data_IF_971179832524
#
_entry.id   IF_971179832524
#
_cell.length_a   1.000
_cell.length_b   1.000
_cell.length_c   1.000
_cell.angle_alpha   90.00
_cell.angle_beta   90.00
_cell.angle_gamma   90.00
#
_symmetry.space_group_name_H-M   'P 1'
#
loop_
_entity.id
_entity.type
_entity.pdbx_description
1 polymer ?
#
# COMPACT_ATOMS: atom_id res chain seq x y z
N UNK A 1 12.13 -19.76 -50.16
CA UNK A 1 10.85 -19.18 -49.37
C UNK A 1 11.28 -19.47 -48.21
N UNK A 2 11.53 -21.10 -47.95
CA UNK A 2 11.74 -21.76 -46.00
C UNK A 2 12.41 -20.42 -45.08
N UNK A 3 13.22 -19.91 -45.39
CA UNK A 3 14.25 -18.87 -44.16
C UNK A 3 13.23 -18.10 -43.83
N UNK A 4 12.42 -17.39 -44.55
CA UNK A 4 11.76 -15.93 -44.33
C UNK A 4 10.43 -16.26 -43.13
N UNK A 5 10.31 -17.61 -44.01
CA UNK A 5 8.98 -17.66 -42.93
C UNK A 5 10.01 -18.33 -41.06
N UNK A 6 10.72 -18.83 -41.22
CA UNK A 6 11.36 -19.00 -39.94
C UNK A 6 12.07 -17.61 -39.48
N UNK A 7 12.54 -16.50 -39.76
CA UNK A 7 13.15 -15.69 -39.28
C UNK A 7 11.73 -14.99 -39.00
N UNK A 8 10.59 -14.84 -39.50
CA UNK A 8 8.95 -14.54 -38.98
C UNK A 8 8.80 -14.82 -37.44
N UNK A 9 8.42 -16.34 -37.67
CA UNK A 9 8.08 -17.09 -36.59
C UNK A 9 9.16 -16.72 -35.42
N UNK A 10 10.00 -16.46 -35.48
CA UNK A 10 10.67 -16.29 -34.30
C UNK A 10 10.98 -14.93 -33.97
N UNK A 11 10.60 -13.82 -35.17
CA UNK A 11 10.21 -12.29 -34.10
C UNK A 11 9.04 -12.49 -33.88
N UNK A 12 7.69 -13.00 -34.43
CA UNK A 12 6.37 -13.12 -33.81
C UNK A 12 5.96 -13.78 -32.34
N UNK A 13 7.07 -14.35 -32.14
CA UNK A 13 6.40 -15.65 -31.08
C UNK A 13 6.93 -14.19 -29.38
N UNK A 14 8.30 -13.81 -29.59
CA UNK A 14 8.57 -12.88 -28.33
C UNK A 14 7.32 -11.78 -28.35
N UNK A 15 7.29 -11.06 -29.72
CA UNK A 15 6.37 -10.11 -29.91
C UNK A 15 4.64 -10.48 -29.19
N UNK A 16 4.59 -11.82 -29.35
CA UNK A 16 3.17 -12.76 -29.05
C UNK A 16 2.99 -12.55 -27.41
N UNK A 17 4.54 -12.80 -27.05
CA UNK A 17 4.58 -13.27 -25.52
C UNK A 17 4.73 -11.90 -24.74
N UNK A 18 5.41 -10.74 -25.32
CA UNK A 18 5.26 -9.35 -24.51
C UNK A 18 3.49 -8.75 -24.41
N UNK A 19 3.17 -9.39 -25.68
CA UNK A 19 1.98 -8.59 -25.62
C UNK A 19 0.99 -9.34 -24.69
N UNK A 20 1.14 -10.69 -24.77
CA UNK A 20 0.34 -11.54 -23.44
C UNK A 20 0.97 -10.46 -22.11
N UNK A 21 1.61 -10.50 -21.90
CA UNK A 21 2.75 -9.71 -20.30
C UNK A 21 1.31 -8.94 -20.12
N UNK A 22 1.77 -7.67 -21.11
CA UNK A 22 1.00 -6.27 -21.01
C UNK A 22 -0.48 -6.20 -20.76
N UNK A 23 -0.99 -7.56 -21.20
CA UNK A 23 -2.48 -7.79 -21.19
C UNK A 23 -2.90 -8.29 -19.82
N UNK A 24 -2.06 -8.52 -19.10
CA UNK A 24 -2.41 -9.51 -17.81
C UNK A 24 -1.95 -8.48 -16.84
N UNK A 25 -1.21 -7.07 -16.86
CA UNK A 25 -1.07 -6.02 -16.33
C UNK A 25 -1.61 -5.26 -15.96
N UNK A 26 -2.42 -5.47 -17.21
CA UNK A 26 -3.88 -4.01 -17.59
C UNK A 26 -5.47 -5.15 -16.71
N UNK A 27 -5.31 -5.89 -17.20
CA UNK A 27 -6.61 -6.61 -16.17
C UNK A 27 -6.25 -6.15 -14.33
N UNK A 28 -5.08 -6.63 -13.91
CA UNK A 28 -5.02 -6.66 -12.75
C UNK A 28 -5.43 -5.16 -11.77
N UNK A 29 -4.49 -3.88 -12.93
CA UNK A 29 -4.75 -2.58 -12.78
C UNK A 29 -6.24 -2.14 -12.42
N UNK A 30 -7.05 -2.77 -13.92
CA UNK A 30 -8.54 -2.20 -13.75
C UNK A 30 -9.36 -2.88 -13.18
N UNK A 31 -9.16 -4.03 -12.46
CA UNK A 31 -10.02 -4.66 -11.45
C UNK A 31 -9.66 -4.34 -10.31
N UNK A 32 -8.14 -3.65 -9.81
CA UNK A 32 -8.52 -2.67 -8.18
C UNK A 32 -8.76 -1.37 -8.47
N UNK A 33 -8.52 -0.92 -9.51
CA UNK A 33 -9.80 0.76 -9.53
C UNK A 33 -10.71 0.68 -9.25
N UNK A 34 -11.46 -0.75 -10.12
CA UNK A 34 -12.84 -0.46 -10.12
C UNK A 34 -13.40 -1.17 -8.33
N UNK A 35 -12.61 -1.90 -7.91
CA UNK A 35 -12.78 -2.11 -6.20
C UNK A 35 -12.70 -0.93 -5.85
N UNK A 36 -11.92 -0.10 -5.77
CA UNK A 36 -11.44 0.91 -5.07
C UNK A 36 -12.52 2.45 -5.37
N UNK A 37 -13.37 2.11 -6.38
CA UNK A 37 -14.00 3.59 -6.76
C UNK A 37 -15.29 2.95 -6.92
N UNK A 38 -16.39 3.74 -6.89
CA UNK A 38 -17.71 3.16 -6.89
C UNK A 38 -18.19 4.07 -8.36
N UNK A 39 -19.38 3.60 -8.86
CA UNK A 39 -20.03 3.90 -10.34
C UNK A 39 -19.77 5.48 -10.30
N UNK A 40 -20.12 5.85 -10.07
CA UNK A 40 -19.76 7.68 -9.85
C UNK A 40 -18.35 7.91 -9.73
N UNK A 41 -17.36 7.39 -10.02
CA UNK A 41 -15.56 7.59 -9.92
C UNK A 41 -15.11 8.09 -8.51
N UNK A 42 -16.10 8.00 -7.70
CA UNK A 42 -15.85 8.23 -6.00
C UNK A 42 -14.53 6.87 -5.58
N UNK A 43 -14.20 7.52 -4.80
CA UNK A 43 -12.90 6.30 -3.78
C UNK A 43 -14.02 5.58 -3.14
N UNK A 44 -14.29 4.37 -3.25
CA UNK A 44 -15.14 3.42 -2.54
C UNK A 44 -14.61 2.22 -1.89
N UNK A 45 -12.72 2.71 -1.26
CA UNK A 45 -12.46 2.08 -1.19
C UNK A 45 -12.59 1.76 0.83
N UNK A 46 -12.39 1.04 1.87
CA UNK A 46 -12.45 1.91 3.13
C UNK A 46 -11.93 3.03 3.36
N UNK A 47 -12.51 3.42 3.96
CA UNK A 47 -12.29 5.03 4.69
C UNK A 47 -11.02 4.69 5.66
N UNK A 48 -10.33 6.11 5.88
CA UNK A 48 -9.19 6.19 6.94
C UNK A 48 -9.90 5.99 8.12
N UNK A 49 -10.98 6.89 7.90
CA UNK A 49 -11.96 6.95 9.58
C UNK A 49 -12.33 5.23 9.63
N UNK A 50 -12.77 4.18 9.02
CA UNK A 50 -13.37 2.96 9.03
C UNK A 50 -12.23 1.91 9.52
N UNK A 51 -11.26 2.42 9.09
CA UNK A 51 -9.53 1.08 9.49
C UNK A 51 -9.17 2.22 10.91
N UNK A 52 -9.97 3.35 11.31
CA UNK A 52 -9.11 3.94 12.41
C UNK A 52 -10.49 3.52 13.43
N UNK A 53 -11.16 3.51 13.14
CA UNK A 53 -12.38 2.54 14.44
C UNK A 53 -12.44 1.04 14.44
N UNK A 54 -11.17 0.29 13.42
CA UNK A 54 -11.14 -0.88 13.74
C UNK A 54 -9.79 -1.44 14.22
N UNK A 55 -9.41 -0.12 14.66
CA UNK A 55 -8.07 -0.08 15.24
C UNK A 55 -8.50 0.32 16.99
N UNK A 56 -9.11 1.17 17.18
CA UNK A 56 -9.33 2.09 17.99
C UNK A 56 -9.98 1.13 18.94
N UNK A 57 -9.53 0.38 19.62
CA UNK A 57 -10.49 -0.74 20.44
C UNK A 57 -10.45 -0.41 22.03
N UNK A 58 -10.05 0.44 22.27
CA UNK A 58 -9.85 1.52 23.77
C UNK A 58 -10.85 2.35 23.73
N UNK A 59 -11.69 2.97 22.86
CA UNK A 59 -12.47 3.63 22.18
C UNK A 59 -12.52 5.26 22.64
N UNK A 60 -11.20 5.04 22.59
CA UNK A 60 -10.51 6.26 22.86
C UNK A 60 -10.42 7.91 21.66
N UNK A 61 -11.14 6.90 20.68
CA UNK A 61 -10.97 8.06 19.37
C UNK A 61 -10.25 8.11 18.52
N UNK A 62 -8.73 7.49 18.74
CA UNK A 62 -8.13 7.38 18.16
C UNK A 62 -6.82 5.83 18.26
N UNK A 63 -6.29 5.44 17.14
CA UNK A 63 -5.68 4.42 17.21
C UNK A 63 -4.21 4.81 17.55
N UNK A 64 -3.98 4.58 18.74
CA UNK A 64 -2.07 4.32 19.37
C UNK A 64 -1.43 3.17 18.68
N UNK A 65 -0.21 3.71 18.98
CA UNK A 65 0.93 2.66 18.29
C UNK A 65 0.59 1.01 18.31
N UNK A 66 0.62 0.79 19.63
CA UNK A 66 -0.06 -0.45 19.98
C UNK A 66 -1.28 -1.39 19.45
N UNK A 67 -1.74 -0.51 19.63
CA UNK A 67 -3.22 -0.75 18.33
C UNK A 67 -2.93 -0.72 16.89
N UNK A 68 -2.22 -0.28 16.69
CA UNK A 68 -1.27 -0.12 14.98
C UNK A 68 -0.84 -1.52 14.92
N UNK A 69 -0.02 -1.63 15.83
CA UNK A 69 1.12 -2.73 15.96
C UNK A 69 0.04 -4.18 15.54
N UNK A 70 -1.14 -4.41 16.58
CA UNK A 70 -1.83 -5.50 16.85
C UNK A 70 -2.62 -5.56 15.88
N UNK A 71 -2.98 -4.56 15.09
CA UNK A 71 -4.10 -4.42 14.00
C UNK A 71 -3.36 -5.21 12.88
N UNK A 72 -2.35 -4.73 12.29
CA UNK A 72 -1.12 -5.02 11.14
C UNK A 72 -0.62 -6.13 11.50
N UNK A 73 -0.30 -6.57 13.07
CA UNK A 73 -0.15 -8.27 13.24
C UNK A 73 -0.95 -9.62 12.67
N UNK A 74 -2.83 -8.97 12.95
CA UNK A 74 -3.51 -9.65 12.91
C UNK A 74 -3.95 -9.54 11.05
N UNK A 75 -3.20 -8.59 10.39
CA UNK A 75 -3.53 -8.57 8.75
C UNK A 75 -2.33 -9.58 8.08
N UNK A 76 -0.98 -8.82 8.57
CA UNK A 76 0.29 -9.39 8.14
C UNK A 76 1.22 -10.58 8.93
N UNK A 77 0.53 -10.76 10.10
CA UNK A 77 1.35 -11.47 11.01
C UNK A 77 2.54 -10.84 11.76
N UNK A 78 2.44 -11.62 12.76
CA UNK A 78 3.73 -11.24 13.87
C UNK A 78 4.70 -10.43 13.65
N UNK A 79 5.39 -9.35 14.09
CA UNK A 79 6.46 -8.29 13.73
C UNK A 79 6.49 -7.29 12.35
N UNK A 80 5.31 -7.47 11.67
CA UNK A 80 5.04 -6.35 10.85
C UNK A 80 5.65 -5.16 11.18
N UNK A 81 6.41 -4.41 10.17
CA UNK A 81 7.70 -3.34 10.24
C UNK A 81 7.56 -2.74 11.56
N UNK A 82 8.36 -3.83 12.46
CA UNK A 82 8.26 -3.73 13.41
C UNK A 82 9.70 -2.87 14.14
N UNK A 83 10.35 -2.53 13.13
CA UNK A 83 11.38 -1.39 13.56
C UNK A 83 10.88 -0.17 13.07
N UNK A 84 9.96 0.14 12.67
CA UNK A 84 8.75 1.33 11.84
C UNK A 84 8.13 1.62 13.52
N UNK A 85 7.33 0.66 13.57
CA UNK A 85 6.49 0.74 14.88
C UNK A 85 7.15 0.91 16.14
N UNK A 86 8.21 0.08 16.48
CA UNK A 86 9.37 0.37 17.45
C UNK A 86 9.94 1.57 17.40
N UNK A 87 9.99 2.31 16.69
CA UNK A 87 10.73 3.83 16.52
C UNK A 87 9.18 4.59 16.49
N UNK A 88 8.11 4.74 16.19
CA UNK A 88 6.97 5.02 16.35
C UNK A 88 6.48 5.14 18.11
N UNK A 89 6.94 4.09 18.75
CA UNK A 89 6.68 3.66 19.95
C UNK A 89 7.41 4.30 20.95
N UNK A 90 8.78 4.24 20.69
CA UNK A 90 10.13 5.48 21.11
C UNK A 90 9.55 6.79 20.75
N UNK A 91 9.12 7.20 20.03
CA UNK A 91 8.31 8.85 19.61
C UNK A 91 7.10 9.23 20.43
N UNK A 92 6.85 7.99 20.70
CA UNK A 92 5.08 8.38 21.22
C UNK A 92 5.49 8.83 23.11
N UNK A 93 6.50 7.44 23.54
CA UNK A 93 7.22 8.11 24.79
C UNK A 93 8.04 9.02 25.09
N UNK A 94 8.53 9.49 23.78
CA UNK A 94 9.70 10.51 24.04
C UNK A 94 9.40 12.14 23.58
N UNK A 95 9.22 12.22 24.61
CA UNK A 95 9.92 13.56 25.02
C UNK A 95 9.80 15.02 24.09
N UNK A 96 9.44 15.67 24.58
CA UNK A 96 8.73 16.82 23.59
C UNK A 96 10.00 17.75 23.95
N UNK A 97 11.58 17.34 23.96
CA UNK A 97 12.55 17.96 23.60
C UNK A 97 13.45 17.52 22.58
N UNK A 98 13.66 17.88 21.82
CA UNK A 98 14.62 17.68 20.71
C UNK A 98 14.51 17.33 19.46
N UNK A 99 13.04 17.48 18.90
CA UNK A 99 12.78 17.15 17.57
C UNK A 99 13.42 18.67 16.61
N UNK A 100 13.60 18.39 15.43
CA UNK A 100 14.79 19.23 14.90
C UNK A 100 13.24 20.25 13.99
N UNK A 101 12.15 19.93 13.78
CA UNK A 101 10.96 20.59 13.99
C UNK A 101 10.50 21.55 14.39
N UNK A 102 10.61 21.73 15.29
CA UNK A 102 10.62 22.70 16.38
C UNK A 102 11.64 24.21 16.61
N UNK A 103 11.91 24.20 15.59
CA UNK A 103 13.66 25.29 15.72
C UNK A 103 13.05 26.59 14.49
N UNK A 104 11.78 26.64 13.96
CA UNK A 104 11.54 27.71 13.38
C UNK A 104 9.97 28.38 14.03
N UNK A 105 9.94 28.40 15.20
CA UNK A 105 8.46 29.23 15.38
C UNK A 105 8.90 30.28 16.67
N UNK A 106 10.47 30.96 16.46
CA UNK A 106 10.90 32.68 16.53
C UNK A 106 11.61 33.12 15.97
N UNK A 107 10.64 34.14 14.92
CA UNK A 107 11.04 35.53 14.75
C UNK A 107 9.46 36.05 14.68
#
# INVERSE_FOLDING_TARGET
MKSITKSVTQLVRPVLLVALLTIASLVNAAGMLDYLTDTDGKYAGPSVEDNIAKMDTDNSGFADVAEVRDFLALKYGNGYQKGILDRWEIAAAGLSCGTTFAKDLTE
#
